data_IF_306296703885
#
_entry.id   IF_306296703885
#
_cell.length_a   1.000
_cell.length_b   1.000
_cell.length_c   1.000
_cell.angle_alpha   90.00
_cell.angle_beta   90.00
_cell.angle_gamma   90.00
#
_symmetry.space_group_name_H-M   'P 1'
#
loop_
_entity.id
_entity.type
_entity.pdbx_description
1 polymer ?
#
# COMPACT_ATOMS: atom_id res chain seq x y z
N UNK A 1 7.97 12.28 12.57
CA UNK A 1 6.49 12.31 13.09
C UNK A 1 5.52 12.79 12.64
N UNK A 2 4.47 12.18 12.02
CA UNK A 2 3.58 12.89 10.95
C UNK A 2 2.21 13.46 12.26
N UNK A 3 2.65 14.91 12.35
CA UNK A 3 2.05 15.80 13.48
C UNK A 3 0.50 15.67 12.85
N UNK A 4 -0.60 15.77 13.72
CA UNK A 4 -2.07 15.86 13.51
C UNK A 4 -2.41 17.18 12.44
N UNK A 5 -1.66 17.95 12.83
CA UNK A 5 -1.62 19.26 12.00
C UNK A 5 -2.08 18.54 10.55
N UNK A 6 -0.42 18.18 9.84
CA UNK A 6 -0.77 17.41 8.70
C UNK A 6 -1.78 16.78 7.64
N UNK A 7 -2.58 16.29 8.48
CA UNK A 7 -3.70 15.39 8.01
C UNK A 7 -4.59 16.82 7.33
N UNK A 8 -4.49 17.49 8.17
CA UNK A 8 -5.98 18.58 8.39
C UNK A 8 -5.77 19.08 6.64
N UNK A 9 -4.69 18.92 6.39
CA UNK A 9 -4.54 19.75 4.76
C UNK A 9 -5.02 18.88 3.43
N UNK A 10 -4.69 17.69 4.28
CA UNK A 10 -5.82 16.40 3.48
C UNK A 10 -7.50 16.06 3.69
N UNK A 11 -7.86 16.55 4.22
CA UNK A 11 -9.48 17.11 4.70
C UNK A 11 -9.87 18.19 3.43
N UNK A 12 -9.39 18.61 2.81
CA UNK A 12 -9.94 19.49 1.43
C UNK A 12 -9.99 18.93 0.47
N UNK A 13 -10.62 17.96 0.20
CA UNK A 13 -10.58 16.77 -1.06
C UNK A 13 -11.53 17.14 -1.64
N UNK A 14 -11.55 17.97 -2.61
CA UNK A 14 -12.49 18.58 -3.87
C UNK A 14 -13.14 17.06 -4.78
N UNK A 15 -14.17 17.31 -5.62
CA UNK A 15 -14.28 16.52 -6.56
C UNK A 15 -13.83 16.69 -7.90
N UNK A 16 -12.96 15.50 -8.43
CA UNK A 16 -12.86 15.30 -9.82
C UNK A 16 -13.11 16.15 -10.75
N UNK A 17 -12.80 16.83 -11.75
CA UNK A 17 -14.04 17.69 -12.50
C UNK A 17 -14.29 16.41 -13.39
N UNK A 18 -14.06 15.28 -13.82
CA UNK A 18 -14.35 14.21 -14.55
C UNK A 18 -16.19 14.38 -14.14
N UNK A 19 -16.54 14.27 -11.76
CA UNK A 19 -17.60 13.86 -11.94
C UNK A 19 -18.60 15.01 -12.73
N UNK A 20 -18.19 16.22 -13.10
CA UNK A 20 -19.30 16.65 -13.82
C UNK A 20 -19.81 16.75 -15.07
N UNK A 21 -18.74 15.74 -15.79
CA UNK A 21 -18.94 15.97 -17.64
C UNK A 21 -20.30 15.18 -18.04
N UNK A 22 -20.86 14.48 -17.19
CA UNK A 22 -21.84 13.69 -17.24
C UNK A 22 -23.84 13.86 -17.03
N UNK A 23 -24.66 13.28 -17.47
CA UNK A 23 -26.19 13.60 -16.95
C UNK A 23 -25.95 14.27 -15.35
N UNK A 24 -27.17 15.18 -14.85
CA UNK A 24 -26.88 15.41 -14.34
C UNK A 24 -26.86 14.46 -12.83
N UNK A 25 -28.19 13.13 -13.12
CA UNK A 25 -28.37 12.46 -12.37
C UNK A 25 -27.41 11.50 -12.00
N UNK A 26 -26.60 10.93 -12.94
CA UNK A 26 -25.18 10.46 -12.52
C UNK A 26 -23.91 10.99 -11.95
N UNK A 27 -24.32 12.45 -12.12
CA UNK A 27 -23.18 13.60 -11.68
C UNK A 27 -23.58 13.25 -9.83
N UNK A 28 -24.86 13.33 -9.48
CA UNK A 28 -25.18 12.85 -8.21
C UNK A 28 -25.03 11.70 -7.83
N UNK A 29 -25.43 10.51 -8.56
CA UNK A 29 -24.55 9.82 -7.74
C UNK A 29 -22.79 9.28 -7.48
N UNK A 30 -22.16 9.97 -8.87
CA UNK A 30 -20.94 10.06 -8.82
C UNK A 30 -20.36 11.00 -7.23
N UNK A 31 -20.85 12.01 -7.10
CA UNK A 31 -20.51 12.59 -5.77
C UNK A 31 -20.87 11.88 -4.85
N UNK A 32 -21.69 11.17 -4.75
CA UNK A 32 -22.65 10.44 -3.52
C UNK A 32 -21.29 9.31 -3.19
N UNK A 33 -20.69 8.75 -4.29
CA UNK A 33 -19.47 7.55 -4.31
C UNK A 33 -18.55 7.87 -3.86
N UNK A 34 -17.89 9.39 -4.34
CA UNK A 34 -16.95 10.31 -3.66
C UNK A 34 -17.07 10.61 -2.26
N UNK A 35 -18.17 10.86 -2.04
CA UNK A 35 -18.62 11.39 -0.98
C UNK A 35 -17.89 10.30 0.29
N UNK A 36 -18.92 9.36 -0.09
CA UNK A 36 -18.80 7.61 1.19
C UNK A 36 -17.25 7.27 0.94
N UNK A 37 -16.45 7.60 -0.08
CA UNK A 37 -15.00 7.15 -0.15
C UNK A 37 -14.44 7.89 0.83
N UNK A 38 -14.58 9.51 0.47
CA UNK A 38 -13.66 10.41 1.00
C UNK A 38 -14.23 10.46 2.40
N UNK A 39 -15.18 10.24 3.29
CA UNK A 39 -15.62 9.87 4.59
C UNK A 39 -14.75 8.65 5.28
N UNK A 40 -15.19 7.28 3.97
CA UNK A 40 -14.23 6.30 4.89
C UNK A 40 -12.81 6.73 4.51
N UNK A 41 -11.93 7.21 4.01
CA UNK A 41 -10.73 7.88 3.57
C UNK A 41 -10.19 8.53 5.02
N UNK A 42 -11.54 9.42 5.43
CA UNK A 42 -11.34 10.16 6.93
C UNK A 42 -11.00 9.09 7.62
N UNK A 43 -12.34 8.46 8.11
CA UNK A 43 -11.89 7.59 9.29
C UNK A 43 -11.02 6.95 9.53
N UNK A 44 -10.51 6.12 8.32
CA UNK A 44 -9.23 5.07 8.30
C UNK A 44 -7.79 6.58 8.44
N UNK A 45 -7.69 7.53 8.21
CA UNK A 45 -6.82 8.91 8.24
C UNK A 45 -6.70 8.86 9.75
N UNK A 46 -8.23 8.74 10.88
CA UNK A 46 -8.24 9.30 12.34
C UNK A 46 -7.19 8.26 13.05
N UNK A 47 -7.90 7.03 12.26
CA UNK A 47 -7.29 5.24 12.70
C UNK A 47 -5.89 5.38 12.39
N UNK A 48 -5.15 6.11 11.33
CA UNK A 48 -3.41 5.98 11.40
C UNK A 48 -2.94 5.45 11.88
N UNK A 49 -2.71 5.32 13.20
CA UNK A 49 -2.20 4.84 14.49
C UNK A 49 -2.12 3.29 14.19
N UNK A 50 -3.78 2.76 14.54
CA UNK A 50 -4.02 1.25 14.12
C UNK A 50 -3.29 0.78 12.96
N UNK A 51 -2.98 1.83 11.76
CA UNK A 51 -2.16 1.02 10.89
C UNK A 51 -0.67 0.57 10.88
N UNK A 52 -0.16 1.38 11.79
CA UNK A 52 1.41 1.42 12.27
C UNK A 52 2.29 0.16 12.39
N UNK A 53 1.45 -0.93 13.23
CA UNK A 53 2.45 -2.03 13.35
C UNK A 53 2.05 -3.18 11.89
N UNK A 54 0.55 -2.77 11.47
CA UNK A 54 0.68 -3.31 9.84
C UNK A 54 1.81 -2.75 8.93
N UNK A 55 1.69 -1.78 8.99
CA UNK A 55 3.02 -1.17 8.15
C UNK A 55 4.17 -1.56 8.15
N UNK A 56 4.46 -1.35 9.36
CA UNK A 56 5.86 -2.40 10.20
C UNK A 56 6.20 -3.68 9.55
N UNK A 57 4.73 -4.23 9.56
CA UNK A 57 5.12 -5.98 8.94
C UNK A 57 5.44 -5.80 7.41
N UNK A 58 4.51 -4.72 6.88
CA UNK A 58 4.92 -4.53 5.49
C UNK A 58 6.25 -3.88 5.22
N UNK A 59 6.98 -3.33 6.13
CA UNK A 59 7.94 -3.01 5.36
C UNK A 59 9.05 -3.81 5.61
N UNK A 60 8.69 -4.90 6.86
CA UNK A 60 10.08 -6.10 6.74
C UNK A 60 9.66 -7.10 5.66
N UNK A 61 8.45 -7.14 5.29
CA UNK A 61 8.06 -8.47 4.17
C UNK A 61 8.84 -7.80 3.17
N UNK A 62 9.05 -6.17 2.57
CA UNK A 62 9.53 -5.75 1.79
C UNK A 62 11.29 -5.96 1.90
N UNK A 63 11.37 -5.70 3.18
CA UNK A 63 13.04 -5.58 3.13
C UNK A 63 13.50 -7.27 2.64
N UNK A 64 12.69 -8.08 3.73
CA UNK A 64 13.23 -9.13 3.35
C UNK A 64 13.21 -9.73 2.02
N UNK A 65 12.22 -9.25 1.37
CA UNK A 65 12.28 -9.66 -0.18
C UNK A 65 13.71 -9.00 -0.83
N UNK A 66 13.53 -7.99 -0.40
CA UNK A 66 14.66 -7.42 -1.37
C UNK A 66 15.91 -7.62 -1.06
N UNK A 67 16.20 -8.20 0.28
CA UNK A 67 17.67 -8.78 0.82
C UNK A 67 17.60 -9.82 0.07
N UNK A 68 16.97 -10.93 0.01
CA UNK A 68 16.91 -12.11 -0.18
C UNK A 68 16.61 -12.36 -1.56
N UNK A 69 16.15 -11.87 -2.11
CA UNK A 69 15.77 -12.13 -3.96
C UNK A 69 16.20 -11.47 -4.78
N UNK A 70 17.37 -10.34 -4.41
CA UNK A 70 18.47 -9.93 -5.42
C UNK A 70 17.44 -8.75 -5.98
N UNK A 71 16.38 -8.13 -5.57
CA UNK A 71 15.30 -7.40 -6.52
C UNK A 71 16.60 -6.07 -6.38
N UNK A 72 17.22 -5.91 -5.93
CA UNK A 72 18.15 -4.38 -5.95
C UNK A 72 19.23 -4.59 -7.03
N UNK A 73 19.49 -5.68 -7.90
CA UNK A 73 20.17 -6.27 -8.42
C UNK A 73 19.63 -6.83 -9.97
N UNK A 74 18.02 -6.66 -10.23
CA UNK A 74 17.24 -7.13 -11.10
C UNK A 74 17.28 -6.56 -12.17
N UNK A 75 18.33 -6.10 -13.08
CA UNK A 75 18.24 -5.44 -14.26
C UNK A 75 18.40 -6.44 -15.41
N UNK A 76 16.58 -5.95 -16.02
CA UNK A 76 16.69 -6.46 -17.43
C UNK A 76 16.39 -5.46 -18.30
N UNK A 77 16.77 -6.07 -19.44
CA UNK A 77 16.25 -5.49 -21.13
C UNK A 77 14.72 -4.96 -21.11
N UNK A 78 13.47 -5.80 -20.94
CA UNK A 78 12.32 -5.71 -21.15
C UNK A 78 11.76 -5.29 -19.85
N UNK A 79 10.30 -4.96 -19.63
CA UNK A 79 9.20 -5.11 -18.40
C UNK A 79 8.93 -6.03 -18.44
N UNK A 80 8.41 -6.55 -19.35
CA UNK A 80 7.95 -8.33 -19.48
C UNK A 80 8.53 -9.11 -19.12
N UNK A 81 9.91 -9.00 -18.76
CA UNK A 81 10.41 -9.72 -17.98
C UNK A 81 10.72 -9.81 -16.55
N UNK A 82 11.01 -8.22 -16.51
CA UNK A 82 10.72 -7.51 -15.01
C UNK A 82 9.18 -8.17 -14.38
N UNK A 83 8.43 -7.81 -14.88
CA UNK A 83 7.15 -8.38 -14.22
C UNK A 83 7.23 -9.74 -14.08
N UNK A 84 7.30 -10.35 -15.05
CA UNK A 84 7.69 -12.20 -14.42
C UNK A 84 8.53 -12.72 -13.08
N UNK A 85 9.45 -11.77 -12.97
CA UNK A 85 10.23 -12.29 -11.87
C UNK A 85 9.94 -11.23 -10.79
N UNK A 86 9.37 -10.26 -10.63
CA UNK A 86 8.72 -9.81 -9.64
C UNK A 86 7.26 -10.46 -9.11
N UNK A 87 6.64 -10.81 -9.72
CA UNK A 87 5.94 -12.00 -9.59
C UNK A 87 5.94 -13.12 -8.75
N UNK A 88 7.60 -14.03 -9.40
CA UNK A 88 8.06 -14.93 -9.06
C UNK A 88 8.57 -15.18 -7.64
N UNK A 89 9.14 -13.77 -7.48
CA UNK A 89 10.14 -13.19 -5.95
C UNK A 89 9.06 -12.95 -5.43
N UNK A 90 7.59 -12.43 -5.42
CA UNK A 90 6.58 -12.44 -4.41
C UNK A 90 5.85 -13.38 -4.33
N UNK A 91 5.53 -14.10 -4.84
CA UNK A 91 4.89 -15.62 -4.75
C UNK A 91 6.28 -16.43 -3.14
N UNK A 92 7.61 -16.41 -4.11
CA UNK A 92 8.25 -16.92 -3.32
C UNK A 92 8.69 -16.45 -1.56
N UNK A 93 8.54 -15.11 -1.52
CA UNK A 93 8.13 -14.49 -0.47
C UNK A 93 7.22 -14.66 0.38
N UNK A 94 6.03 -14.77 -0.43
CA UNK A 94 4.72 -15.24 0.33
C UNK A 94 5.13 -16.88 0.59
N UNK A 95 5.41 -17.75 -0.11
CA UNK A 95 6.11 -19.15 0.48
C UNK A 95 6.88 -19.13 1.93
N UNK A 96 7.90 -18.85 1.79
CA UNK A 96 8.87 -18.54 2.75
C UNK A 96 8.53 -18.44 3.96
N UNK A 97 7.50 -16.81 3.91
CA UNK A 97 6.82 -16.05 5.04
C UNK A 97 5.79 -17.37 5.49
N UNK A 98 4.87 -17.78 4.96
CA UNK A 98 3.98 -19.13 5.26
C UNK A 98 4.21 -20.06 5.85
N UNK A 99 5.67 -20.64 5.40
CA UNK A 99 6.46 -21.80 5.55
C UNK A 99 7.18 -21.88 7.15
N UNK A 100 8.21 -20.99 7.27
CA UNK A 100 9.07 -20.26 8.53
C UNK A 100 8.59 -19.31 9.23
N UNK A 101 8.04 -18.51 9.09
CA UNK A 101 8.04 -17.38 10.00
C UNK A 101 6.33 -17.08 10.44
N UNK A 102 6.84 -17.72 11.71
CA UNK A 102 5.07 -17.81 12.37
C UNK A 102 5.13 -16.32 13.63
N UNK A 103 5.96 -15.52 13.49
CA UNK A 103 6.10 -14.38 14.35
C UNK A 103 7.16 -13.32 14.30
N UNK A 104 6.55 -12.30 14.24
CA UNK A 104 7.06 -11.06 13.87
C UNK A 104 7.88 -10.97 14.19
N UNK A 105 8.70 -11.26 14.91
CA UNK A 105 10.05 -11.14 15.86
C UNK A 105 11.00 -11.36 14.53
N UNK A 106 10.95 -13.12 14.39
CA UNK A 106 11.60 -13.62 13.09
C UNK A 106 11.30 -13.42 11.92
N UNK A 107 10.22 -12.45 11.52
CA UNK A 107 10.51 -11.57 10.02
C UNK A 107 11.71 -9.96 10.21
N UNK A 108 11.46 -10.14 11.51
CA UNK A 108 12.70 -8.77 11.38
C UNK A 108 13.63 -9.23 11.68
N UNK A 109 13.97 -10.00 12.31
CA UNK A 109 15.31 -10.50 12.40
C UNK A 109 16.23 -10.81 11.00
N UNK A 110 15.11 -11.78 10.11
CA UNK A 110 15.59 -12.07 8.41
C UNK A 110 15.94 -10.82 7.69
N UNK A 111 14.79 -9.88 8.13
CA UNK A 111 14.94 -8.38 7.17
C UNK A 111 15.85 -7.71 7.57
N UNK A 112 16.43 -7.71 8.62
CA UNK A 112 17.35 -6.77 9.17
C UNK A 112 19.02 -7.35 9.24
N UNK A 113 19.23 -8.38 8.22
CA UNK A 113 20.22 -9.38 8.43
C UNK A 113 21.14 -8.96 6.83
#
# INVERSE_FOLDING_TARGET
MWSCNHFKSFLNVNYSLEVFNEKPAYVEEKKHFYNSLVLEFKEKLYRWKDFIPIRSIIEDIFKLAKNSFVFSRLHRYTMRSVEKIYAFCVLLTGVVISLGINSKKDLQRLAER
#
